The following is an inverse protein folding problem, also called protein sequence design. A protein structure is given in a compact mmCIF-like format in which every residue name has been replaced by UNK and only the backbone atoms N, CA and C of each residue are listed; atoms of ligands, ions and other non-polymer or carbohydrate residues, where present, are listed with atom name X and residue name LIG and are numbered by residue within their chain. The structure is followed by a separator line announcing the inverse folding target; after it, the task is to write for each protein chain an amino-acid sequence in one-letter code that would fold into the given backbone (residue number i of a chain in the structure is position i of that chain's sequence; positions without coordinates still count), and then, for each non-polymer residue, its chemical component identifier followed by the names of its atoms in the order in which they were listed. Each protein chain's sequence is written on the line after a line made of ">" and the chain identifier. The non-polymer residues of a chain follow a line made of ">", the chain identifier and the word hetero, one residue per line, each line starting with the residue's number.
data_IF_711106154456
#
_entry.id   IF_711106154456
#
_cell.length_a   1.000
_cell.length_b   1.000
_cell.length_c   1.000
_cell.angle_alpha   90.00
_cell.angle_beta   90.00
_cell.angle_gamma   90.00
#
_symmetry.space_group_name_H-M   'P 1'
#
loop_
_entity.id
_entity.type
_entity.pdbx_description
1 polymer ?
#
# COMPACT_ATOMS: atom_id res chain seq x y z
N UNK A 1 22.12 6.88 -1.28
CA UNK A 1 21.29 6.56 -2.17
C UNK A 1 20.52 8.11 -2.65
N UNK A 2 19.71 7.87 -3.88
CA UNK A 2 18.53 8.54 -4.47
C UNK A 2 17.38 8.35 -4.14
N UNK A 3 17.21 9.40 -3.29
CA UNK A 3 15.78 9.40 -2.73
C UNK A 3 14.66 9.24 -3.79
N UNK A 4 13.75 8.73 -3.11
CA UNK A 4 12.73 8.22 -4.20
C UNK A 4 11.79 9.49 -4.30
N UNK A 5 11.91 9.61 -5.56
CA UNK A 5 10.85 11.13 -5.61
C UNK A 5 9.61 10.73 -6.86
N UNK A 6 9.79 9.58 -7.34
CA UNK A 6 8.85 9.26 -8.30
C UNK A 6 8.00 7.96 -8.33
N UNK A 7 6.85 7.74 -8.52
CA UNK A 7 5.88 6.39 -8.49
C UNK A 7 6.47 5.56 -9.43
N UNK A 8 7.21 5.68 -10.54
CA UNK A 8 7.45 4.72 -11.29
C UNK A 8 8.88 3.62 -10.64
N UNK A 9 9.28 4.15 -9.63
CA UNK A 9 10.34 3.15 -8.31
C UNK A 9 9.82 2.52 -7.70
N UNK A 10 8.67 3.09 -6.96
CA UNK A 10 7.98 2.56 -6.12
C UNK A 10 7.13 1.21 -6.99
N UNK A 11 6.32 1.13 -8.05
CA UNK A 11 6.18 0.51 -9.26
C UNK A 11 6.89 -0.83 -9.35
N UNK A 12 7.88 -0.60 -9.39
CA UNK A 12 9.33 -1.72 -10.14
C UNK A 12 9.57 -2.34 -8.90
N UNK A 13 9.29 -1.93 -7.86
CA UNK A 13 9.44 -2.37 -6.17
C UNK A 13 8.43 -3.36 -5.90
N UNK A 14 7.22 -2.59 -6.11
CA UNK A 14 5.84 -3.39 -5.30
C UNK A 14 5.97 -4.51 -5.04
N UNK A 15 6.30 -5.15 -6.18
CA UNK A 15 5.72 -6.73 -5.98
C UNK A 15 6.56 -7.39 -4.24
N UNK A 16 8.19 -6.68 -4.00
CA UNK A 16 9.26 -6.82 -3.46
C UNK A 16 8.29 -6.32 -2.04
N UNK A 17 7.29 -5.43 -1.95
CA UNK A 17 7.03 -4.72 -0.74
C UNK A 17 5.35 -5.80 -0.22
N UNK A 18 4.92 -6.08 -1.37
CA UNK A 18 3.67 -6.67 -1.19
C UNK A 18 4.60 -8.48 -0.78
N UNK A 19 5.21 -8.99 -1.01
CA UNK A 19 5.87 -10.02 -0.84
C UNK A 19 6.35 -10.04 0.62
N UNK A 20 7.17 -8.77 1.17
CA UNK A 20 7.69 -8.71 2.65
C UNK A 20 6.05 -8.46 3.78
N UNK A 21 5.38 -7.39 2.83
CA UNK A 21 4.18 -7.85 3.83
C UNK A 21 3.38 -8.83 4.07
N UNK A 22 3.16 -10.12 2.81
CA UNK A 22 2.94 -11.13 2.73
C UNK A 22 3.23 -11.93 4.12
N UNK A 23 4.67 -11.96 4.24
CA UNK A 23 5.61 -12.47 5.25
C UNK A 23 5.39 -12.30 6.69
N UNK A 24 4.88 -10.98 6.65
CA UNK A 24 4.93 -10.73 8.00
C UNK A 24 3.27 -10.12 8.27
N UNK A 25 2.41 -10.12 7.41
CA UNK A 25 1.29 -9.86 8.17
C UNK A 25 0.14 -10.29 6.11
N UNK A 26 -0.05 -11.37 6.52
CA UNK A 26 -0.85 -11.77 5.29
C UNK A 26 -2.06 -11.07 5.10
N UNK A 27 -2.77 -10.91 6.50
CA UNK A 27 -4.00 -10.12 6.44
C UNK A 27 -4.09 -8.61 6.26
N UNK A 28 -3.13 -8.12 6.26
CA UNK A 28 -2.71 -6.65 5.63
C UNK A 28 -2.20 -6.57 4.05
N UNK A 29 -1.40 -7.97 3.85
CA UNK A 29 -1.28 -8.62 2.17
C UNK A 29 -2.65 -8.31 1.56
N UNK A 30 -3.89 -9.29 2.09
CA UNK A 30 -5.16 -9.39 1.46
C UNK A 30 -5.91 -7.74 1.21
N UNK A 31 -5.65 -6.89 2.47
CA UNK A 31 -5.96 -5.47 2.08
C UNK A 31 -5.76 -4.74 0.84
N UNK A 32 -4.49 -5.13 0.57
CA UNK A 32 -3.71 -3.85 -0.17
C UNK A 32 -2.79 -4.63 -1.42
N UNK A 33 -2.85 -5.89 -1.45
CA UNK A 33 -2.76 -6.42 -2.70
C UNK A 33 -3.54 -6.00 -3.59
N UNK A 34 -4.51 -5.52 -3.75
CA UNK A 34 -5.56 -4.90 -4.79
C UNK A 34 -5.37 -3.62 -4.84
N UNK A 35 -4.74 -3.00 -4.31
CA UNK A 35 -4.60 -1.32 -4.20
C UNK A 35 -3.97 -0.86 -5.63
N UNK A 36 -4.49 -0.25 -6.48
CA UNK A 36 -3.58 0.63 -7.29
C UNK A 36 -2.77 1.53 -7.18
N UNK A 37 -1.93 1.62 -7.15
CA UNK A 37 -0.70 2.62 -7.43
C UNK A 37 -0.87 4.03 -8.13
N UNK A 38 -1.64 5.18 -7.32
CA UNK A 38 -2.38 6.26 -8.37
C UNK A 38 -1.06 7.17 -8.20
N UNK A 39 -0.25 7.78 -6.99
CA UNK A 39 0.42 8.97 -7.60
C UNK A 39 1.52 8.73 -5.92
N UNK A 40 2.66 9.38 -6.69
CA UNK A 40 3.57 9.31 -5.15
C UNK A 40 4.03 10.93 -5.30
N UNK A 41 3.74 11.84 -4.27
CA UNK A 41 4.24 13.13 -3.92
C UNK A 41 4.69 13.60 -2.95
N UNK A 42 5.63 14.09 -2.48
CA UNK A 42 6.25 14.43 -1.09
C UNK A 42 6.32 13.76 0.14
N UNK A 43 6.51 12.70 -0.56
CA UNK A 43 6.65 10.83 0.36
C UNK A 43 5.20 10.22 0.76
N UNK A 44 4.32 10.64 0.06
CA UNK A 44 2.93 10.42 0.16
C UNK A 44 2.57 9.59 -0.84
N UNK A 45 2.26 8.26 -0.64
CA UNK A 45 2.02 7.09 -1.69
C UNK A 45 0.21 6.90 -1.81
N UNK A 46 -0.74 7.60 -2.79
CA UNK A 46 -1.81 6.82 -2.50
C UNK A 46 -2.05 5.79 -3.99
N UNK A 47 -3.31 5.15 -2.98
CA UNK A 47 -3.81 3.83 -3.13
C UNK A 47 -4.98 4.39 -3.48
N UNK A 48 -5.36 3.81 -4.43
CA UNK A 48 -7.08 3.41 -5.35
C UNK A 48 -7.15 1.66 -4.71
N UNK A 49 -8.56 2.14 -4.46
CA UNK A 49 -9.53 0.84 -4.31
C UNK A 49 -10.78 0.55 -4.97
N UNK A 50 -10.86 1.75 -5.77
CA UNK A 50 -12.55 1.86 -6.49
C UNK A 50 -12.84 1.00 -6.88
N UNK A 51 -11.73 0.26 -8.17
CA UNK A 51 -11.72 -1.06 -9.09
C UNK A 51 -12.07 -2.30 -7.69
N UNK A 52 -11.29 -2.65 -7.22
CA UNK A 52 -11.68 -3.15 -5.58
C UNK A 52 -13.04 -3.82 -5.28
N UNK A 53 -13.68 -2.48 -5.01
CA UNK A 53 -15.30 -2.55 -4.20
C UNK A 53 -16.24 -2.66 -5.31
N UNK A 54 -15.78 -3.08 -6.71
CA UNK A 54 -16.28 -3.42 -8.25
C UNK A 54 -17.30 -4.76 -7.55
N UNK A 55 -16.22 -5.68 -7.27
CA UNK A 55 -16.79 -7.08 -7.08
C UNK A 55 -17.27 -7.56 -5.61
N UNK A 56 -17.06 -6.85 -4.56
CA UNK A 56 -17.58 -7.31 -3.51
C UNK A 56 -18.80 -6.60 -3.24
N UNK A 57 -20.13 -7.11 -4.06
CA UNK A 57 -21.35 -6.68 -3.24
C UNK A 57 -21.76 -7.13 -1.80
N UNK A 58 -22.02 -5.47 -1.61
CA UNK A 58 -22.25 -5.13 -0.28
C UNK A 58 -21.60 -5.81 1.37
N UNK A 59 -20.67 -5.95 1.52
CA UNK A 59 -20.07 -5.63 2.65
C UNK A 59 -18.80 -5.13 2.80
N UNK A 60 -18.92 -4.19 3.81
CA UNK A 60 -18.39 -2.88 4.11
C UNK A 60 -16.93 -3.81 4.91
N UNK A 61 -15.91 -3.85 3.81
CA UNK A 61 -14.61 -4.61 4.04
C UNK A 61 -13.72 -3.01 4.25
N UNK A 62 -14.68 -1.95 3.82
CA UNK A 62 -14.01 -0.51 4.61
C UNK A 62 -13.86 -0.67 5.95
N UNK A 63 -14.52 -1.28 6.77
CA UNK A 63 -14.56 -0.89 8.03
C UNK A 63 -13.81 -1.98 8.72
N UNK A 64 -12.79 -2.21 8.29
CA UNK A 64 -11.55 -3.17 9.01
C UNK A 64 -10.77 -2.93 8.16
N UNK A 65 -10.22 -1.58 7.71
CA UNK A 65 -9.05 -0.73 7.49
C UNK A 65 -8.60 -0.71 9.16
N UNK A 66 -8.30 -1.60 9.71
CA UNK A 66 -7.04 -1.09 10.74
C UNK A 66 -6.09 -0.54 10.46
N UNK A 67 -5.60 0.91 11.60
CA UNK A 67 -4.73 1.29 11.25
C UNK A 67 -3.23 0.30 11.52
N UNK A 68 -3.49 -0.28 12.06
CA UNK A 68 -2.24 -1.48 12.28
C UNK A 68 -1.83 -2.18 10.86
N UNK A 69 -3.24 -2.27 10.10
CA UNK A 69 -2.51 -2.36 8.51
C UNK A 69 -1.41 -1.80 7.73
N UNK A 70 -2.41 0.02 7.90
CA UNK A 70 -1.53 0.86 7.02
C UNK A 70 0.03 0.81 7.67
N UNK A 71 0.27 0.36 8.81
CA UNK A 71 1.73 0.71 9.85
C UNK A 71 2.23 -0.27 9.31
N UNK A 72 1.71 -1.80 8.87
CA UNK A 72 2.51 -2.64 8.73
C UNK A 72 3.04 -2.41 6.83
N UNK A 73 2.01 -1.72 6.39
CA UNK A 73 2.55 -1.55 4.81
C UNK A 73 4.15 -0.15 4.89
N UNK A 74 3.63 0.65 5.78
CA UNK A 74 4.51 2.03 5.85
C UNK A 74 6.21 0.93 6.59
N UNK A 75 5.74 0.23 7.42
CA UNK A 75 6.99 -0.40 7.60
C UNK A 75 7.63 -1.08 6.72
N UNK A 76 6.64 -1.73 5.71
CA UNK A 76 7.86 -2.03 4.81
C UNK A 76 8.01 -1.61 3.95
N UNK A 77 7.24 -0.54 3.42
CA UNK A 77 7.75 0.47 2.22
C UNK A 77 9.50 1.33 3.03
N UNK A 78 9.20 1.61 4.26
CA UNK A 78 10.59 2.35 5.16
C UNK A 78 11.28 1.15 4.96
N UNK A 79 11.66 -0.41 5.67
CA UNK A 79 12.95 -1.26 5.16
C UNK A 79 13.09 -1.51 3.76
N UNK A 80 12.12 -1.27 2.75
CA UNK A 80 12.65 -1.31 1.15
C UNK A 80 12.85 -0.06 0.40
N UNK A 81 12.22 1.00 0.90
CA UNK A 81 13.12 1.72 0.35
C UNK A 81 13.95 3.22 1.35
N UNK A 82 14.19 2.84 2.77
CA UNK A 82 14.94 3.39 3.84
C UNK A 82 14.33 5.12 3.80
N UNK A 83 13.59 5.09 3.64
CA UNK A 83 12.34 6.44 3.44
C UNK A 83 11.08 6.34 3.64
N UNK A 84 10.71 7.45 4.94
CA UNK A 84 9.46 7.66 5.66
C UNK A 84 8.35 7.73 4.31
N UNK A 85 7.42 7.12 4.03
CA UNK A 85 6.53 6.89 3.34
C UNK A 85 5.19 6.71 3.49
N UNK A 86 4.01 7.80 3.73
CA UNK A 86 2.89 7.74 4.28
C UNK A 86 1.95 7.16 3.36
N UNK A 87 0.73 6.21 3.82
CA UNK A 87 0.20 5.93 3.17
C UNK A 87 -1.24 6.57 3.41
N UNK A 88 -1.70 6.64 1.63
CA UNK A 88 -3.27 7.46 1.74
C UNK A 88 -3.76 6.66 0.64
N UNK A 89 -5.42 6.16 1.19
CA UNK A 89 -6.09 4.85 0.24
C UNK A 89 -7.47 5.67 0.04
N UNK A 90 -7.62 5.95 -1.16
CA UNK A 90 -8.69 6.61 -1.86
C UNK A 90 -9.97 5.62 -1.40
N UNK A 91 -11.22 5.80 -1.96
CA UNK A 91 -12.27 4.70 -1.48
C UNK A 91 -13.49 5.74 -2.43
#
# INVERSE_FOLDING_TARGET
>A
MTPITDLQHIKDRWNEVLDSLERIDRVAWLAYFDGRLVSFEKGILTLDFSDANKFSGGHDYAKVRHERFRAALEKVLFNTFEQEIAVIELS
#
